data_IF_204075550325
#
_entry.id   IF_204075550325
#
_cell.length_a   1.000
_cell.length_b   1.000
_cell.length_c   1.000
_cell.angle_alpha   90.00
_cell.angle_beta   90.00
_cell.angle_gamma   90.00
#
_symmetry.space_group_name_H-M   'P 1'
#
loop_
_entity.id
_entity.type
_entity.pdbx_description
1 polymer ?
#
# COMPACT_ATOMS: atom_id res chain seq x y z
N UNK A 1 10.21 -7.69 -19.47
CA UNK A 1 8.16 -7.47 -19.18
C UNK A 1 8.20 -8.01 -18.37
N UNK A 2 7.21 -7.43 -16.92
CA UNK A 2 6.76 -7.97 -15.48
C UNK A 2 5.75 -8.66 -16.27
N UNK A 3 6.06 -10.30 -15.21
CA UNK A 3 4.81 -11.14 -15.51
C UNK A 3 3.10 -10.61 -14.57
N UNK A 4 2.14 -10.71 -15.22
CA UNK A 4 0.97 -9.91 -14.56
C UNK A 4 0.61 -11.02 -13.06
N UNK A 5 -0.13 -10.64 -12.35
CA UNK A 5 -0.79 -11.51 -11.43
C UNK A 5 -1.67 -12.78 -11.87
N UNK A 6 -2.44 -12.53 -13.05
CA UNK A 6 -3.06 -13.79 -14.09
C UNK A 6 -1.50 -14.56 -14.02
N UNK A 7 -0.79 -14.26 -15.03
CA UNK A 7 0.35 -15.29 -15.49
C UNK A 7 0.99 -15.89 -14.43
N UNK A 8 1.09 -14.83 -12.90
CA UNK A 8 1.31 -16.20 -11.67
C UNK A 8 0.69 -16.62 -10.92
N UNK A 9 -0.27 -16.06 -10.72
CA UNK A 9 -1.91 -16.82 -9.92
C UNK A 9 -2.79 -17.47 -10.59
N UNK A 10 -2.98 -17.53 -12.02
CA UNK A 10 -4.05 -17.70 -12.47
C UNK A 10 -5.47 -17.20 -12.18
N UNK A 11 -6.52 -17.25 -12.70
CA UNK A 11 -7.90 -16.76 -12.64
C UNK A 11 -8.11 -16.48 -11.28
N UNK A 12 -8.47 -15.35 -10.53
CA UNK A 12 -8.68 -14.58 -9.61
C UNK A 12 -9.67 -13.27 -9.30
N UNK A 13 -9.59 -12.92 -8.25
CA UNK A 13 -10.39 -11.73 -7.83
C UNK A 13 -8.93 -10.40 -8.51
N UNK A 14 -8.15 -10.65 -8.38
CA UNK A 14 -6.87 -9.80 -9.16
C UNK A 14 -6.60 -9.95 -10.83
N UNK A 15 -7.06 -10.52 -11.36
CA UNK A 15 -7.11 -10.93 -12.92
C UNK A 15 -7.13 -9.41 -13.71
N UNK A 16 -8.18 -8.73 -13.59
CA UNK A 16 -8.15 -7.79 -13.62
C UNK A 16 -7.63 -6.47 -13.29
N UNK A 17 -6.92 -6.56 -12.68
CA UNK A 17 -6.03 -5.58 -11.81
C UNK A 17 -4.60 -5.02 -12.33
N UNK A 18 -4.16 -4.10 -12.08
CA UNK A 18 -2.57 -4.01 -12.86
C UNK A 18 -2.19 -4.47 -11.34
N UNK A 19 -0.81 -4.11 -11.49
CA UNK A 19 0.43 -4.90 -10.14
C UNK A 19 0.74 -3.25 -9.83
N UNK A 20 0.51 -2.37 -9.74
CA UNK A 20 0.94 -1.01 -10.20
C UNK A 20 -0.01 0.05 -10.13
N UNK A 21 -0.70 1.13 -9.26
CA UNK A 21 -1.14 2.20 -9.81
C UNK A 21 -0.83 3.13 -8.68
N UNK A 22 -0.35 4.44 -9.03
CA UNK A 22 -0.12 5.46 -8.85
C UNK A 22 -0.58 6.88 -8.59
N UNK A 23 -1.16 7.87 -7.93
CA UNK A 23 -2.23 8.70 -8.22
C UNK A 23 -1.84 9.86 -7.16
N UNK A 24 -2.26 11.01 -7.44
CA UNK A 24 -2.41 12.01 -6.19
C UNK A 24 -3.88 11.90 -5.61
N UNK A 25 -3.85 11.93 -4.55
CA UNK A 25 -5.46 11.79 -3.87
C UNK A 25 -6.12 13.37 -3.95
N UNK A 26 -7.08 13.55 -4.82
CA UNK A 26 -7.68 13.99 -5.18
C UNK A 26 -8.39 15.44 -3.61
N UNK A 27 -8.68 14.99 -3.45
CA UNK A 27 -8.92 15.65 -1.74
C UNK A 27 -7.50 16.15 -0.63
N UNK A 28 -6.65 15.66 -0.83
CA UNK A 28 -5.79 16.30 0.13
C UNK A 28 -4.59 16.65 -0.78
N UNK A 29 -4.48 16.11 -1.91
CA UNK A 29 -3.42 16.78 -2.82
C UNK A 29 -1.75 15.39 -2.68
N UNK A 30 -2.11 14.85 -1.94
CA UNK A 30 -1.20 13.51 -1.67
C UNK A 30 -0.91 12.84 -2.78
N UNK A 31 0.51 12.54 -3.12
CA UNK A 31 0.66 11.28 -3.66
C UNK A 31 0.66 10.42 -3.01
N UNK A 32 -0.03 9.11 -3.54
CA UNK A 32 -0.34 7.38 -3.21
C UNK A 32 0.26 6.72 -4.10
N UNK A 33 0.30 5.48 -3.87
CA UNK A 33 0.82 4.45 -4.41
C UNK A 33 0.50 3.08 -3.94
N UNK A 34 0.03 2.26 -4.96
CA UNK A 34 -0.24 1.38 -4.41
C UNK A 34 0.71 0.10 -5.15
N UNK A 35 1.14 -1.04 -4.46
CA UNK A 35 1.82 -2.19 -5.60
C UNK A 35 1.68 -3.35 -5.06
N UNK A 36 1.50 -4.27 -5.86
CA UNK A 36 1.48 -5.23 -5.21
C UNK A 36 3.10 -6.27 -5.62
N UNK A 37 2.57 -6.85 -4.18
CA UNK A 37 4.40 -7.94 -3.42
C UNK A 37 4.26 -8.97 -4.51
N UNK A 38 5.78 -9.20 -5.70
CA UNK A 38 6.40 -10.46 -6.28
C UNK A 38 6.12 -11.72 -5.88
N UNK A 39 5.82 -11.81 -5.20
CA UNK A 39 6.49 -13.32 -4.49
C UNK A 39 4.53 -13.97 -4.11
N UNK A 40 3.96 -12.81 -3.10
CA UNK A 40 2.33 -13.61 -2.72
C UNK A 40 1.34 -12.82 -3.41
N UNK A 41 1.95 -11.72 -3.83
CA UNK A 41 0.32 -11.02 -4.83
C UNK A 41 -0.18 -10.34 -3.92
N UNK A 42 -0.08 -10.26 -2.58
CA UNK A 42 -0.94 -9.36 -1.78
C UNK A 42 -0.70 -7.40 -2.28
N UNK A 43 -1.33 -6.56 -1.83
CA UNK A 43 -1.24 -5.23 -2.53
C UNK A 43 -0.72 -5.04 -0.93
N UNK A 44 -0.14 -3.86 -1.27
CA UNK A 44 0.60 -2.54 -0.58
C UNK A 44 0.17 -1.25 -0.90
N UNK A 45 -0.15 -0.42 0.05
CA UNK A 45 -0.39 0.59 0.02
C UNK A 45 0.48 1.83 0.47
N UNK A 46 0.76 2.80 -0.07
CA UNK A 46 2.03 3.79 0.40
C UNK A 46 1.44 5.85 0.26
N UNK A 47 1.84 6.25 0.95
CA UNK A 47 1.50 7.96 1.18
C UNK A 47 2.44 8.58 1.48
N UNK A 48 2.85 9.79 0.83
CA UNK A 48 4.08 10.67 0.69
C UNK A 48 3.93 11.95 1.28
N UNK A 49 4.53 11.78 1.83
CA UNK A 49 4.81 13.76 2.78
C UNK A 49 6.28 14.67 1.56
N UNK A 50 5.77 15.87 1.38
CA UNK A 50 6.69 16.61 0.80
C UNK A 50 8.29 16.55 2.01
N UNK A 51 9.07 17.55 1.85
CA UNK A 51 9.86 18.25 2.41
C UNK A 51 9.24 19.47 3.23
N UNK A 52 9.29 19.83 4.57
CA UNK A 52 8.67 20.58 5.14
C UNK A 52 7.29 20.11 6.08
N UNK A 53 6.54 18.86 5.77
CA UNK A 53 5.92 17.86 6.52
C UNK A 53 6.44 17.59 8.18
N UNK A 54 5.88 17.79 9.21
CA UNK A 54 6.40 17.44 10.53
C UNK A 54 7.00 15.72 10.50
N UNK A 55 6.31 15.13 9.54
CA UNK A 55 6.89 13.91 9.95
C UNK A 55 7.91 13.37 8.79
N UNK A 56 8.16 14.30 7.63
CA UNK A 56 9.20 13.97 6.57
C UNK A 56 10.39 13.72 7.45
N UNK A 57 11.23 12.64 7.22
CA UNK A 57 12.34 11.67 8.10
C UNK A 57 11.99 10.82 8.67
N UNK A 58 10.48 10.69 9.51
CA UNK A 58 10.33 10.17 10.41
C UNK A 58 10.39 8.52 9.95
N UNK A 59 10.50 7.37 11.10
CA UNK A 59 10.20 6.48 10.97
C UNK A 59 8.54 5.66 11.76
N UNK A 60 8.28 5.18 11.25
CA UNK A 60 6.54 4.78 10.84
C UNK A 60 6.71 4.28 12.68
N UNK A 61 7.44 3.83 13.19
CA UNK A 61 8.14 3.05 14.80
C UNK A 61 7.67 4.54 15.44
N UNK A 62 7.68 5.88 15.49
CA UNK A 62 7.90 7.28 15.89
C UNK A 62 6.64 7.99 16.32
N UNK A 63 5.93 7.63 14.88
CA UNK A 63 4.43 8.03 14.82
C UNK A 63 3.29 7.74 15.76
N UNK A 64 2.74 8.67 16.19
CA UNK A 64 1.86 8.82 17.29
C UNK A 64 0.22 7.68 16.74
N UNK A 65 0.66 6.31 16.79
CA UNK A 65 0.15 5.07 16.37
C UNK A 65 -1.39 4.77 16.68
N UNK A 66 -1.82 5.38 17.77
CA UNK A 66 -3.32 5.57 18.42
C UNK A 66 -4.13 6.49 17.38
N UNK A 67 -3.44 7.00 16.86
CA UNK A 67 -4.28 8.53 16.03
C UNK A 67 -3.93 8.28 14.50
N UNK A 68 -3.45 6.66 14.06
CA UNK A 68 -2.83 6.57 12.94
C UNK A 68 -4.06 5.62 12.54
N UNK A 69 -5.44 5.22 12.35
CA UNK A 69 -5.86 4.21 11.72
C UNK A 69 -6.20 4.00 9.80
N UNK A 70 -5.17 2.73 9.46
CA UNK A 70 -5.01 2.68 8.71
C UNK A 70 -4.62 1.23 8.72
N UNK A 71 -4.94 0.24 7.40
CA UNK A 71 -5.01 -0.96 7.52
C UNK A 71 -4.20 -2.00 8.02
N UNK A 72 -4.60 -2.30 9.56
CA UNK A 72 -3.44 -3.10 10.43
C UNK A 72 -1.80 -1.96 11.03
N UNK A 73 -2.36 -0.96 10.79
CA UNK A 73 -1.19 -0.08 10.90
C UNK A 73 -0.30 0.28 9.75
N UNK A 74 0.24 1.14 10.12
CA UNK A 74 2.24 1.34 9.17
C UNK A 74 3.04 0.36 9.46
N UNK A 75 3.49 -0.05 8.56
CA UNK A 75 4.65 -0.76 8.94
C UNK A 75 5.68 -0.27 7.81
N UNK A 76 6.21 0.83 7.01
CA UNK A 76 6.73 1.08 6.20
C UNK A 76 7.45 2.75 6.35
N UNK A 77 8.35 3.20 6.17
CA UNK A 77 8.84 4.60 6.15
C UNK A 77 10.10 4.66 5.49
N UNK A 78 10.35 5.45 4.65
CA UNK A 78 11.54 5.84 4.31
C UNK A 78 11.94 6.70 2.74
N UNK A 79 12.75 7.63 2.51
CA UNK A 79 12.99 8.39 1.39
C UNK A 79 13.45 7.34 0.58
N UNK A 80 12.72 7.75 -0.94
CA UNK A 80 12.76 7.58 -2.02
C UNK A 80 12.23 7.96 -3.10
N UNK A 81 13.11 7.82 -4.30
CA UNK A 81 12.04 7.63 -5.63
C UNK A 81 11.66 6.31 -6.15
N UNK A 82 12.10 5.24 -4.70
CA UNK A 82 11.89 3.67 -5.26
C UNK A 82 11.29 2.93 -4.05
N UNK A 83 10.33 2.39 -4.12
CA UNK A 83 9.02 1.39 -3.20
C UNK A 83 9.31 0.18 -3.69
N UNK A 84 9.99 -0.43 -3.19
CA UNK A 84 9.84 -2.09 -3.64
C UNK A 84 10.93 -2.75 -4.89
N UNK A 85 11.97 -1.54 -5.00
CA UNK A 85 12.63 -2.08 -6.07
C UNK A 85 12.15 -1.26 -7.44
N UNK A 86 10.56 -0.49 -7.35
CA UNK A 86 9.59 0.37 -8.48
C UNK A 86 10.13 1.58 -8.80
N UNK A 87 10.24 2.04 -9.29
CA UNK A 87 10.41 4.01 -9.33
C UNK A 87 9.45 4.34 -9.36
N UNK A 88 9.08 5.77 -8.20
CA UNK A 88 7.52 6.18 -7.92
C UNK A 88 8.01 7.19 -9.54
N UNK A 89 7.40 7.64 -9.38
CA UNK A 89 6.59 8.71 -10.89
C UNK A 89 7.86 10.31 -10.89
N UNK A 90 7.68 10.29 -9.36
CA UNK A 90 8.19 11.89 -9.42
C UNK A 90 9.88 11.35 -8.39
N UNK A 91 10.55 12.06 -8.62
CA UNK A 91 11.94 12.35 -8.26
C UNK A 91 12.05 13.51 -7.23
N UNK A 92 11.09 14.05 -6.17
CA UNK A 92 10.79 14.71 -5.33
C UNK A 92 11.12 14.96 -3.93
N UNK A 93 11.80 13.90 -3.87
CA UNK A 93 12.79 14.11 -2.30
C UNK A 93 11.37 13.49 -1.50
N UNK A 94 10.22 12.92 -1.59
CA UNK A 94 8.97 12.26 -0.77
C UNK A 94 9.38 11.31 -0.03
N UNK A 95 8.85 11.89 1.44
CA UNK A 95 9.13 10.88 2.30
C UNK A 95 7.91 9.59 2.38
N UNK A 96 7.92 8.21 2.35
CA UNK A 96 6.35 7.44 2.09
C UNK A 96 6.35 6.89 3.51
N UNK A 97 5.12 6.72 3.71
CA UNK A 97 4.68 5.63 4.58
C UNK A 97 4.04 5.01 3.91
N UNK A 98 3.89 3.75 4.66
CA UNK A 98 2.75 2.67 4.28
C UNK A 98 2.13 1.63 4.81
N UNK A 99 1.56 0.35 4.49
CA UNK A 99 0.82 -0.61 5.00
C UNK A 99 1.11 -1.86 4.15
N UNK A 100 0.42 -2.99 4.47
CA UNK A 100 1.04 -4.10 3.62
C UNK A 100 -0.63 -5.07 3.64
N UNK A 101 -1.18 -5.84 2.89
CA UNK A 101 -2.40 -6.75 3.08
C UNK A 101 -2.06 -8.43 3.26
N UNK A 102 -1.30 -8.68 3.96
CA UNK A 102 -0.56 -9.96 4.60
C UNK A 102 -0.80 -10.08 6.22
N UNK A 103 -1.58 -9.69 6.78
CA UNK A 103 -2.16 -9.53 8.02
C UNK A 103 -2.84 -10.59 7.87
N UNK A 104 -3.11 -11.58 9.58
CA UNK A 104 -4.09 -12.47 10.22
C UNK A 104 -5.44 -11.85 9.85
N UNK A 105 -5.86 -12.66 8.84
CA UNK A 105 -7.60 -12.60 8.05
C UNK A 105 -7.06 -11.72 6.89
N UNK A 106 -6.31 -11.56 6.34
CA UNK A 106 -5.97 -11.07 4.76
C UNK A 106 -5.65 -12.33 4.20
N UNK A 107 -5.67 -12.89 2.81
CA UNK A 107 -6.22 -13.44 1.40
C UNK A 107 -5.11 -12.90 0.36
N UNK A 108 -4.03 -13.29 0.31
CA UNK A 108 -3.38 -13.44 -0.76
C UNK A 108 -3.17 -14.62 -2.14
N UNK A 109 -3.02 -13.81 -3.28
CA UNK A 109 -3.54 -14.59 -4.37
C UNK A 109 -2.41 -16.16 -3.91
N UNK A 110 -1.01 -16.26 -3.69
CA UNK A 110 -0.06 -17.11 -3.51
C UNK A 110 -0.82 -18.27 -2.67
N UNK A 111 -1.87 -17.85 -1.75
CA UNK A 111 -2.53 -18.90 -0.57
C UNK A 111 -3.77 -19.30 -1.41
N UNK A 112 -4.71 -18.42 -2.03
CA UNK A 112 -5.62 -18.99 -2.52
C UNK A 112 -5.33 -19.82 -3.69
N UNK A 113 -4.49 -19.53 -4.16
CA UNK A 113 -3.92 -21.03 -5.41
C UNK A 113 -3.72 -22.12 -4.85
N UNK A 114 -2.64 -22.03 -3.36
CA UNK A 114 -1.84 -23.19 -2.93
C UNK A 114 -2.51 -23.57 -2.23
N UNK A 115 -3.64 -23.27 -1.51
CA UNK A 115 -4.59 -23.77 -0.13
C UNK A 115 -5.96 -23.84 -0.52
N UNK A 116 -6.36 -25.41 -0.25
CA UNK A 116 -7.77 -26.35 -0.57
C UNK A 116 -8.33 -25.39 0.77
N UNK A 117 -7.69 -24.85 2.09
CA UNK A 117 -8.60 -24.55 2.97
C UNK A 117 -8.70 -23.06 3.18
N UNK A 118 -7.92 -22.30 2.35
CA UNK A 118 -8.72 -20.74 2.31
C UNK A 118 -9.69 -20.20 2.32
N UNK A 119 -10.67 -21.13 2.28
CA UNK A 119 -12.61 -20.68 2.44
C UNK A 119 -12.88 -20.69 3.92
N UNK A 120 -12.47 -20.58 4.66
CA UNK A 120 -12.75 -20.11 6.24
C UNK A 120 -12.12 -19.11 6.54
N UNK A 121 -13.00 -17.20 6.39
CA UNK A 121 -12.64 -16.70 6.99
C UNK A 121 -11.66 -15.31 6.41
N UNK A 122 -11.00 -15.60 5.50
CA UNK A 122 -10.26 -14.86 4.96
C UNK A 122 -10.36 -13.44 4.02
N UNK A 123 -9.98 -12.29 3.87
CA UNK A 123 -10.63 -11.78 2.73
C UNK A 123 -9.12 -11.18 1.44
N UNK A 124 -9.56 -11.24 0.33
CA UNK A 124 -8.38 -11.02 -0.41
C UNK A 124 -8.92 -9.11 -0.46
N UNK A 125 -7.80 -8.23 -0.26
CA UNK A 125 -8.18 -6.95 -0.07
C UNK A 125 -7.39 -6.47 -1.59
N UNK A 126 -8.80 -6.20 -2.13
CA UNK A 126 -8.13 -6.15 -3.47
C UNK A 126 -7.79 -4.61 -3.62
N UNK A 127 -7.21 -4.04 -5.07
CA UNK A 127 -7.06 -2.78 -5.09
C UNK A 127 -7.76 -1.55 -5.16
N UNK A 128 -9.46 -1.47 -4.67
CA UNK A 128 -10.20 -0.37 -4.34
C UNK A 128 -10.07 -0.87 -3.38
N UNK A 129 -9.61 -1.65 -1.98
CA UNK A 129 -9.66 -1.58 -0.80
C UNK A 129 -8.14 -0.39 -0.47
N UNK A 130 -6.96 -0.92 -1.03
CA UNK A 130 -5.85 -0.37 -0.73
C UNK A 130 -6.26 1.16 -0.88
N UNK A 131 -6.54 1.79 -2.16
CA UNK A 131 -6.83 3.16 -2.68
C UNK A 131 -7.37 4.09 -1.39
N UNK A 132 -8.52 3.37 -1.13
CA UNK A 132 -9.37 3.92 -0.36
C UNK A 132 -8.85 4.06 1.33
N UNK A 133 -7.58 3.10 1.84
CA UNK A 133 -7.32 2.91 2.99
C UNK A 133 -5.76 3.64 2.70
N UNK A 134 -5.06 3.89 1.84
CA UNK A 134 -4.34 5.28 0.76
C UNK A 134 -5.11 6.34 1.09
N UNK A 135 -6.02 6.81 1.17
CA UNK A 135 -6.79 7.97 0.88
C UNK A 135 -7.14 8.68 2.52
N UNK A 136 -7.40 7.35 3.69
CA UNK A 136 -7.78 7.88 4.22
C UNK A 136 -5.91 7.90 5.35
N UNK A 137 -5.41 7.47 5.22
CA UNK A 137 -3.79 7.78 5.70
C UNK A 137 -3.63 9.28 5.27
N UNK A 138 -3.62 9.25 3.89
CA UNK A 138 -3.48 11.00 3.50
C UNK A 138 -4.56 12.28 4.38
N UNK A 139 -5.58 11.87 4.43
CA UNK A 139 -6.73 12.32 5.14
C UNK A 139 -5.99 12.68 6.68
N UNK A 140 -5.80 11.86 7.36
CA UNK A 140 -4.72 11.78 8.51
C UNK A 140 -3.29 12.36 8.64
N UNK A 141 -2.95 12.56 7.35
CA UNK A 141 -1.45 12.85 7.52
C UNK A 141 -1.68 14.29 7.37
N UNK A 142 -3.02 14.92 6.65
CA UNK A 142 -3.07 16.43 6.63
C UNK A 142 -3.17 16.95 7.53
N UNK A 143 -4.39 16.25 8.43
CA UNK A 143 -4.49 16.63 9.69
C UNK A 143 -3.52 16.99 10.69
N UNK A 144 -2.20 16.12 10.94
CA UNK A 144 -1.28 16.65 11.94
C UNK A 144 -0.22 17.59 11.44
N UNK A 145 -0.65 17.64 10.10
CA UNK A 145 0.28 18.97 9.48
C UNK A 145 -0.52 20.23 9.97
N UNK A 146 -1.43 20.39 10.87
CA UNK A 146 -2.20 21.74 11.34
C UNK A 146 -2.10 22.14 12.51
#
# INVERSE_FOLDING_TARGET
MTTTAEEKWGFGPWANEPDRDQWTDETTGIECLAVRHDRSGHWSGYVAVPPGHPWFGADYVDLPREDLDVHRGLNYSRAGDTILGLSTTRDDGLWWFGFSCDHVGDLTPAEIVNDKYALLEGVYRDLRYVRRECVRLAEQITEANR
#
